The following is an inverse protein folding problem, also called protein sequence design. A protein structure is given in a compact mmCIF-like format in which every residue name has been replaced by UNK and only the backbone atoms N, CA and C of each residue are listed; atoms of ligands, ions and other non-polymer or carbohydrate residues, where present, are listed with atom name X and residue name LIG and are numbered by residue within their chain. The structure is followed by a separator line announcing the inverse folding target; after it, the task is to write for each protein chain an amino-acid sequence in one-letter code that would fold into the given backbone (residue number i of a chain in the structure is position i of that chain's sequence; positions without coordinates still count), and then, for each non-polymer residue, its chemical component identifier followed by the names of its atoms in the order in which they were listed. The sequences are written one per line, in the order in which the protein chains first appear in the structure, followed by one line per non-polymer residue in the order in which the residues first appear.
data_IF_271584952868
#
_entry.id   IF_271584952868
#
_cell.length_a   1.000
_cell.length_b   1.000
_cell.length_c   1.000
_cell.angle_alpha   90.00
_cell.angle_beta   90.00
_cell.angle_gamma   90.00
#
_symmetry.space_group_name_H-M   'P 1'
#
loop_
_entity.id
_entity.type
_entity.pdbx_description
1 polymer ?
#
# COMPACT_ATOMS: atom_id res chain seq x y z
N UNK A 1 13.70 -1.82 -5.35
CA UNK A 1 12.86 -1.99 -4.46
C UNK A 1 12.02 -1.94 -4.66
N UNK A 2 10.89 -3.33 -4.52
CA UNK A 2 9.40 -3.34 -4.65
C UNK A 2 8.37 -3.57 -3.60
N UNK A 3 7.64 -3.16 -2.84
CA UNK A 3 6.08 -3.74 -2.52
C UNK A 3 5.11 -4.54 -3.39
N UNK A 4 4.60 -5.84 -3.21
CA UNK A 4 3.62 -6.49 -3.73
C UNK A 4 2.36 -7.04 -2.08
N UNK A 5 1.00 -6.93 -2.98
CA UNK A 5 -0.15 -7.30 -1.53
C UNK A 5 0.07 -8.29 -1.67
N UNK A 6 -0.02 -9.50 -0.56
CA UNK A 6 0.03 -10.74 -0.47
C UNK A 6 -0.91 -11.17 0.23
N UNK A 7 -1.98 -12.00 -0.08
CA UNK A 7 -3.18 -12.05 0.51
C UNK A 7 -4.76 -11.03 0.07
N UNK A 8 -5.24 -11.37 0.54
CA UNK A 8 -6.64 -10.56 0.77
C UNK A 8 -6.46 -9.49 1.76
N UNK A 9 -7.52 -8.01 0.98
CA UNK A 9 -7.61 -7.14 2.08
C UNK A 9 -8.38 -7.50 3.51
N UNK A 10 -7.93 -6.86 4.60
CA UNK A 10 -9.00 -6.64 5.61
C UNK A 10 -10.15 -6.76 5.98
N UNK A 11 -10.27 -5.72 5.18
CA UNK A 11 -11.55 -5.10 4.78
C UNK A 11 -11.57 -4.35 3.39
N UNK A 12 -12.64 -3.60 3.20
CA UNK A 12 -12.50 -2.65 2.06
C UNK A 12 -13.34 -1.54 2.26
N UNK A 13 -12.66 -0.48 1.86
CA UNK A 13 -12.90 1.14 2.30
C UNK A 13 -15.05 1.38 1.94
N UNK A 14 -14.76 0.43 0.74
CA UNK A 14 -16.06 1.03 0.08
C UNK A 14 -16.54 -0.76 -0.23
N UNK A 15 -17.33 -0.84 0.13
CA UNK A 15 -18.56 -1.88 -0.05
C UNK A 15 -19.35 -1.90 -0.98
N UNK A 16 -19.68 -2.82 -1.82
CA UNK A 16 -20.62 -2.88 -3.22
C UNK A 16 -22.05 -2.43 -2.82
N UNK A 17 -22.57 -2.10 -1.48
CA UNK A 17 -23.69 -1.35 -1.42
C UNK A 17 -23.70 0.26 -1.16
N UNK A 18 -22.49 0.43 -0.66
CA UNK A 18 -22.00 2.02 -0.82
C UNK A 18 -21.62 2.66 -2.31
N UNK A 19 -21.02 1.37 -2.87
CA UNK A 19 -20.82 1.54 -4.50
C UNK A 19 -22.34 1.60 -5.06
N UNK A 20 -23.08 0.90 -4.93
CA UNK A 20 -24.29 1.21 -5.46
C UNK A 20 -25.09 2.38 -5.21
N UNK A 21 -25.67 2.77 -4.19
CA UNK A 21 -25.84 3.80 -3.08
C UNK A 21 -25.01 4.91 -4.49
N UNK A 22 -23.65 5.27 -4.61
CA UNK A 22 -23.51 6.22 -5.09
C UNK A 22 -23.70 6.48 -6.88
N UNK A 23 -23.65 4.68 -7.45
CA UNK A 23 -24.15 4.67 -8.67
C UNK A 23 -25.46 4.66 -8.91
N UNK A 24 -26.11 4.80 -7.70
CA UNK A 24 -27.41 4.75 -8.16
C UNK A 24 -28.45 3.42 -8.65
N UNK A 25 -27.50 2.49 -8.34
CA UNK A 25 -27.92 1.01 -8.66
C UNK A 25 -29.05 0.87 -7.22
N UNK A 26 -29.72 -0.21 -7.74
CA UNK A 26 -31.14 -0.79 -6.77
C UNK A 26 -30.28 -1.54 -5.87
N UNK A 27 -30.28 -1.39 -4.71
CA UNK A 27 -30.32 -2.60 -4.02
C UNK A 27 -30.29 -4.20 -4.39
N UNK A 28 -31.26 -4.32 -4.70
CA UNK A 28 -31.58 -5.64 -4.93
C UNK A 28 -31.05 -6.30 -6.46
N UNK A 29 -30.70 -5.35 -7.75
CA UNK A 29 -29.99 -5.57 -8.65
C UNK A 29 -28.51 -5.89 -8.28
N UNK A 30 -28.61 -7.17 -8.59
CA UNK A 30 -26.78 -7.72 -8.21
C UNK A 30 -26.33 -8.17 -10.12
N UNK A 31 -26.66 -7.82 -10.52
CA UNK A 31 -26.26 -8.06 -12.27
C UNK A 31 -25.45 -7.67 -12.60
N UNK A 32 -24.88 -6.59 -12.05
CA UNK A 32 -23.20 -5.74 -11.74
C UNK A 32 -22.40 -5.64 -10.46
N UNK A 33 -23.17 -6.86 -9.86
CA UNK A 33 -21.96 -6.66 -7.99
C UNK A 33 -20.91 -6.85 -8.60
N UNK A 34 -20.34 -8.18 -9.62
CA UNK A 34 -19.16 -8.61 -9.76
C UNK A 34 -18.11 -7.17 -10.48
N UNK A 35 -19.05 -6.41 -11.53
CA UNK A 35 -18.43 -5.55 -11.96
C UNK A 35 -18.07 -4.36 -11.21
N UNK A 36 -18.72 -3.75 -10.26
CA UNK A 36 -18.45 -3.07 -9.17
C UNK A 36 -17.53 -3.17 -8.60
N UNK A 37 -17.92 -4.13 -8.16
CA UNK A 37 -16.40 -5.00 -6.89
C UNK A 37 -14.78 -4.91 -7.57
N UNK A 38 -15.04 -4.76 -9.21
CA UNK A 38 -13.51 -4.74 -10.00
C UNK A 38 -13.58 -3.22 -9.82
N UNK A 39 -14.48 -2.70 -9.87
CA UNK A 39 -14.20 -0.78 -10.16
C UNK A 39 -13.98 -0.20 -8.78
N UNK A 40 -14.18 -1.05 -7.73
CA UNK A 40 -13.91 -0.33 -6.29
C UNK A 40 -12.04 -0.99 -6.02
N UNK A 41 -11.95 -2.15 -6.49
CA UNK A 41 -11.15 -2.80 -6.41
C UNK A 41 -10.10 -1.99 -7.17
N UNK A 42 -9.68 -1.35 -8.64
CA UNK A 42 -9.30 -0.59 -9.24
C UNK A 42 -9.04 1.01 -8.78
N UNK A 43 -10.35 1.09 -8.40
CA UNK A 43 -10.24 2.91 -7.23
C UNK A 43 -9.62 3.08 -6.20
N UNK A 44 -9.59 1.74 -5.74
CA UNK A 44 -8.66 1.76 -4.12
C UNK A 44 -7.21 1.71 -4.78
N UNK A 45 -7.21 0.42 -5.45
CA UNK A 45 -5.49 0.82 -6.18
C UNK A 45 -4.92 1.74 -6.37
N UNK A 46 -5.76 2.63 -7.32
CA UNK A 46 -5.52 4.02 -7.60
C UNK A 46 -5.05 5.02 -6.43
N UNK A 47 -5.96 5.01 -5.72
CA UNK A 47 -6.12 5.68 -4.35
C UNK A 47 -4.68 5.48 -4.09
N UNK A 48 -4.62 4.23 -3.36
CA UNK A 48 -3.54 3.63 -2.29
C UNK A 48 -2.22 4.37 -3.22
N UNK A 49 -1.61 4.35 -4.91
CA UNK A 49 -1.12 4.52 -5.80
C UNK A 49 -0.43 5.83 -5.60
N UNK A 50 -1.68 6.71 -5.89
CA UNK A 50 -1.71 8.45 -5.69
C UNK A 50 -1.12 9.07 -3.77
N UNK A 51 -1.84 8.29 -3.25
CA UNK A 51 -0.89 8.54 -1.80
C UNK A 51 -0.07 8.00 -1.38
N UNK A 52 0.73 7.44 -1.85
CA UNK A 52 1.37 6.13 -1.18
C UNK A 52 1.28 5.61 0.37
N UNK A 53 -0.13 5.09 0.56
CA UNK A 53 -0.32 4.58 1.62
C UNK A 53 -1.40 3.50 2.01
N UNK A 54 -1.70 2.77 2.19
CA UNK A 54 -1.83 1.74 2.62
C UNK A 54 -3.80 2.27 3.40
N UNK A 55 -4.53 2.14 2.78
CA UNK A 55 -6.03 2.56 2.80
C UNK A 55 -7.20 2.06 3.60
N UNK A 56 -6.62 0.07 3.35
CA UNK A 56 -7.26 -1.10 3.90
C UNK A 56 -6.64 -1.82 4.81
N UNK A 57 -6.75 -2.72 5.54
CA UNK A 57 -5.79 -2.99 6.25
C UNK A 57 -5.10 -4.27 5.99
N UNK A 58 -4.14 -4.54 5.33
CA UNK A 58 -3.17 -5.80 3.95
C UNK A 58 -2.11 -6.46 4.36
N UNK A 59 -1.63 -7.81 4.30
CA UNK A 59 -0.57 -8.00 4.55
C UNK A 59 0.24 -7.63 3.01
N UNK A 60 1.32 -6.79 3.25
CA UNK A 60 2.37 -7.06 2.35
C UNK A 60 3.65 -7.29 2.12
N UNK A 61 4.37 -7.86 1.00
CA UNK A 61 5.97 -7.96 1.16
C UNK A 61 6.73 -6.97 0.05
N UNK A 62 7.74 -6.50 1.07
CA UNK A 62 8.70 -6.18 0.68
C UNK A 62 10.11 -6.59 0.31
N UNK A 63 10.97 -6.52 -1.23
CA UNK A 63 11.70 -6.96 -1.77
C UNK A 63 12.94 -5.75 -1.57
N UNK A 64 14.09 -6.23 -0.71
CA UNK A 64 15.25 -5.74 -1.46
C UNK A 64 16.35 -6.35 -1.71
N UNK A 65 17.47 -5.84 -2.34
CA UNK A 65 18.79 -6.20 -3.29
C UNK A 65 20.04 -6.84 -2.06
N UNK A 66 19.96 -5.87 -0.86
CA UNK A 66 20.26 -6.11 0.64
C UNK A 66 19.76 -5.34 1.83
N UNK A 67 20.52 -5.77 2.58
CA UNK A 67 20.10 -4.61 4.10
C UNK A 67 20.81 -3.34 3.49
N UNK A 68 20.03 -2.20 4.03
CA UNK A 68 19.84 -0.76 3.57
C UNK A 68 21.06 -0.11 4.43
N UNK A 69 21.96 0.70 3.80
CA UNK A 69 23.07 1.29 4.02
C UNK A 69 22.61 2.82 3.70
N UNK A 70 23.35 3.21 5.26
CA UNK A 70 23.31 5.52 4.91
C UNK A 70 24.56 5.20 3.57
N UNK A 71 25.08 6.80 3.41
CA UNK A 71 26.00 7.37 2.22
C UNK A 71 27.00 7.20 2.35
N UNK A 72 27.46 6.55 3.63
CA UNK A 72 28.85 6.36 4.43
C UNK A 72 29.28 4.63 4.46
N UNK A 73 28.24 4.35 4.15
CA UNK A 73 28.10 2.84 4.05
C UNK A 73 28.29 2.24 5.41
N UNK A 74 26.96 2.96 6.55
CA UNK A 74 26.72 2.33 7.42
C UNK A 74 25.50 2.03 7.61
N UNK A 75 25.28 0.76 9.01
CA UNK A 75 23.78 0.46 8.69
C UNK A 75 22.93 1.53 8.53
N UNK A 76 21.78 1.64 7.92
CA UNK A 76 20.68 2.34 8.20
C UNK A 76 19.23 1.72 7.88
N UNK A 77 18.32 2.28 8.72
CA UNK A 77 17.08 1.72 9.10
C UNK A 77 16.16 1.43 7.69
N UNK A 78 15.61 0.09 7.95
CA UNK A 78 14.88 -0.20 6.68
C UNK A 78 13.20 0.85 6.44
N UNK A 79 13.18 1.52 5.42
CA UNK A 79 12.15 2.13 5.28
C UNK A 79 11.02 0.69 5.03
N UNK A 80 9.64 1.47 5.65
CA UNK A 80 8.82 0.34 5.42
C UNK A 80 7.79 1.45 4.26
N UNK A 81 7.24 0.75 2.74
CA UNK A 81 6.08 1.06 2.62
C UNK A 81 4.65 1.41 2.59
N UNK A 82 3.89 1.93 2.26
CA UNK A 82 2.69 1.90 2.41
C UNK A 82 2.21 1.77 4.04
N UNK A 83 2.72 3.10 4.61
CA UNK A 83 1.86 3.68 5.93
C UNK A 83 -0.02 3.72 5.93
N UNK A 84 -0.22 3.55 7.12
CA UNK A 84 0.51 3.26 8.68
C UNK A 84 0.52 2.04 8.55
N UNK A 85 1.78 1.73 9.06
CA UNK A 85 2.44 0.31 9.62
C UNK A 85 1.96 -0.20 10.63
N UNK A 86 1.24 -1.17 10.66
CA UNK A 86 0.50 -2.43 12.02
C UNK A 86 2.09 -3.09 12.53
N UNK A 87 2.56 -3.72 11.90
CA UNK A 87 3.53 -4.86 12.64
C UNK A 87 4.61 -5.36 11.48
N UNK A 88 5.31 -6.02 11.74
CA UNK A 88 6.29 -6.83 11.15
C UNK A 88 5.76 -7.99 11.18
N UNK A 89 6.13 -8.89 10.25
CA UNK A 89 5.24 -10.43 10.41
C UNK A 89 6.76 -11.27 10.53
N UNK A 90 7.48 -11.29 9.66
CA UNK A 90 8.72 -11.33 9.36
C UNK A 90 10.12 -10.86 8.78
N UNK A 91 11.27 -10.95 8.98
CA UNK A 91 12.26 -10.25 7.79
C UNK A 91 13.16 -11.85 7.64
N UNK A 92 12.74 -12.33 6.54
CA UNK A 92 13.89 -12.82 5.81
C UNK A 92 15.13 -12.47 5.44
N UNK A 93 15.94 -13.31 5.08
CA UNK A 93 17.52 -12.77 4.09
C UNK A 93 18.12 -14.43 3.70
N UNK A 94 18.89 -13.83 2.62
CA UNK A 94 19.68 -15.40 2.20
C UNK A 94 21.08 -14.52 2.24
N UNK A 95 21.57 -15.63 3.06
CA UNK A 95 23.13 -15.21 3.39
C UNK A 95 23.83 -15.50 2.43
N UNK A 96 25.56 -15.03 2.76
CA UNK A 96 26.59 -15.24 1.81
C UNK A 96 26.69 -16.36 0.96
N UNK A 97 25.45 -17.66 1.58
CA UNK A 97 26.50 -19.17 1.09
C UNK A 97 24.75 -19.34 0.61
N UNK A 98 23.91 -18.51 0.31
CA UNK A 98 22.41 -18.68 -0.77
C UNK A 98 21.90 -19.38 0.62
N UNK A 99 22.03 -19.67 1.25
CA UNK A 99 20.57 -19.80 2.39
C UNK A 99 19.61 -19.32 2.96
N UNK A 100 18.58 -19.24 2.84
CA UNK A 100 17.66 -18.52 3.72
C UNK A 100 17.80 -18.69 5.28
N UNK A 101 17.80 -17.48 6.13
CA UNK A 101 17.37 -17.32 7.29
C UNK A 101 16.62 -16.29 7.73
N UNK A 102 16.04 -16.81 9.31
CA UNK A 102 14.95 -15.58 9.46
C UNK A 102 15.90 -14.97 10.65
N UNK A 103 15.45 -13.58 10.19
CA UNK A 103 16.11 -12.50 11.50
C UNK A 103 15.45 -12.66 12.84
N UNK A 104 15.96 -12.75 13.50
CA UNK A 104 15.19 -13.03 15.09
C UNK A 104 14.81 -11.73 15.44
N UNK A 105 13.44 -11.39 15.94
CA UNK A 105 12.79 -10.24 16.43
C UNK A 105 13.64 -9.29 17.76
N UNK A 106 14.70 -10.12 18.42
CA UNK A 106 15.65 -9.23 19.28
C UNK A 106 16.66 -8.81 18.88
N UNK A 107 16.83 -8.77 17.22
CA UNK A 107 17.75 -8.14 16.34
C UNK A 107 17.46 -6.78 15.81
N UNK A 108 15.99 -6.47 16.26
CA UNK A 108 15.98 -5.23 15.79
C UNK A 108 14.38 -4.55 16.38
N UNK A 109 14.09 -3.48 16.00
CA UNK A 109 13.09 -2.76 16.86
C UNK A 109 12.15 -1.65 15.80
N UNK A 110 10.89 -2.01 15.76
CA UNK A 110 10.11 -1.21 15.08
C UNK A 110 9.94 -0.25 15.33
N UNK A 111 9.72 0.94 14.46
CA UNK A 111 9.18 1.75 14.74
C UNK A 111 7.55 1.92 13.74
N UNK A 112 6.22 1.88 14.67
CA UNK A 112 5.39 1.77 13.67
C UNK A 112 4.27 3.34 13.57
N UNK A 113 5.26 4.55 14.95
CA UNK A 113 5.03 5.85 14.78
C UNK A 113 5.11 6.56 13.60
N UNK A 114 6.48 5.86 13.10
CA UNK A 114 6.50 7.01 12.11
C UNK A 114 5.90 6.63 11.20
N UNK A 115 5.81 7.84 9.94
CA UNK A 115 4.96 7.75 8.70
C UNK A 115 6.09 8.42 7.60
N UNK A 116 6.16 7.40 6.60
CA UNK A 116 6.46 5.72 6.96
C UNK A 116 6.89 5.16 8.12
N UNK A 117 6.52 3.81 8.81
CA UNK A 117 7.28 3.26 9.48
C UNK A 117 8.64 2.66 9.29
N UNK A 118 9.57 2.32 10.09
CA UNK A 118 11.04 2.44 9.92
C UNK A 118 11.43 1.03 10.75
N UNK A 119 11.87 -0.18 10.59
CA UNK A 119 12.46 -1.31 11.50
C UNK A 119 14.55 -0.77 11.46
N UNK A 120 14.60 -0.82 12.65
CA UNK A 120 16.24 0.02 13.08
C UNK A 120 16.73 -1.33 13.87
N UNK A 121 17.96 -1.71 13.56
CA UNK A 121 18.58 -2.69 14.32
C UNK A 121 18.48 -2.39 15.87
N UNK A 122 18.67 -3.53 16.39
CA UNK A 122 18.32 -3.64 18.36
C UNK A 122 19.99 -2.55 18.43
N UNK A 123 20.08 -1.93 20.01
CA UNK A 123 21.65 -1.81 20.33
C UNK A 123 22.50 -2.84 19.99
N UNK A 124 23.88 -2.72 19.59
CA UNK A 124 25.03 -3.29 19.50
C UNK A 124 24.84 -4.30 18.47
N UNK A 125 23.61 -4.91 17.83
CA UNK A 125 23.57 -5.14 16.47
C UNK A 125 24.01 -4.60 15.14
N UNK A 126 24.30 -5.60 14.35
CA UNK A 126 25.10 -5.07 12.85
C UNK A 126 24.03 -6.16 11.47
N UNK A 127 23.23 -5.13 10.52
CA UNK A 127 22.84 -6.33 9.52
C UNK A 127 23.69 -7.17 8.99
N UNK A 128 23.18 -8.59 8.92
CA UNK A 128 23.51 -9.47 8.95
C UNK A 128 23.97 -9.45 7.17
N UNK A 129 25.59 -10.16 6.32
CA UNK A 129 25.64 -10.05 5.38
C UNK A 129 24.89 -10.93 4.80
N UNK A 130 24.77 -10.21 3.10
CA UNK A 130 23.34 -10.73 2.31
C UNK A 130 24.25 -11.06 1.00
N UNK A 131 23.80 -12.41 0.59
CA UNK A 131 24.03 -12.62 -1.17
C UNK A 131 24.35 -11.72 -1.76
N UNK A 132 26.00 -11.39 -2.24
CA UNK A 132 25.94 -10.51 -3.40
C UNK A 132 25.31 -10.51 -4.52
N UNK A 133 24.30 -9.44 -5.06
CA UNK A 133 24.09 -9.38 -6.44
C UNK A 133 22.74 -10.38 -6.54
N UNK A 134 21.99 -10.63 -5.44
CA UNK A 134 20.49 -10.99 -5.50
C UNK A 134 19.54 -10.10 -5.20
N UNK A 135 18.49 -10.07 -6.22
CA UNK A 135 17.75 -9.01 -6.40
C UNK A 135 16.64 -9.09 -5.61
N UNK A 136 16.24 -10.11 -4.80
CA UNK A 136 15.45 -9.85 -3.41
C UNK A 136 16.43 -10.62 -2.19
N UNK A 137 17.54 -10.37 -1.95
CA UNK A 137 18.24 -11.11 -0.93
C UNK A 137 17.76 -10.67 0.66
N UNK A 138 16.80 -9.79 0.35
CA UNK A 138 15.49 -9.73 2.47
C UNK A 138 14.72 -9.28 1.63
N UNK A 139 14.21 -10.00 2.64
CA UNK A 139 12.39 -10.14 2.55
C UNK A 139 11.37 -9.97 3.69
N UNK A 140 10.95 -8.55 3.77
CA UNK A 140 9.92 -8.42 5.35
C UNK A 140 8.32 -8.07 4.48
N UNK A 141 8.16 -9.16 5.83
CA UNK A 141 6.42 -9.53 5.52
C UNK A 141 5.81 -8.77 6.43
N UNK A 142 5.12 -7.67 6.22
CA UNK A 142 4.00 -6.69 7.39
C UNK A 142 3.16 -6.61 6.54
N UNK A 143 2.49 -6.22 7.92
CA UNK A 143 0.81 -5.50 8.20
C UNK A 143 1.05 -4.09 8.10
N UNK A 144 0.11 -3.35 7.21
CA UNK A 144 -0.40 -2.55 6.82
C UNK A 144 -1.85 -1.82 6.99
N UNK A 145 -1.94 -0.67 6.78
CA UNK A 145 -3.66 -0.01 6.65
C UNK A 145 -3.70 0.43 8.13
N UNK A 146 -5.23 0.79 7.78
CA UNK A 146 -6.00 1.60 9.25
C UNK A 146 -6.75 0.17 9.76
N UNK A 147 -6.88 -0.05 11.01
CA UNK A 147 -6.78 -0.85 11.85
C UNK A 147 -8.67 -1.19 11.83
N UNK A 148 -9.41 0.38 12.03
CA UNK A 148 -10.83 0.10 11.60
C UNK A 148 -10.94 0.60 10.46
N UNK A 149 -12.27 0.28 9.81
CA UNK A 149 -12.76 1.04 8.78
C UNK A 149 -13.17 2.41 9.00
N UNK A 150 -13.79 2.83 10.36
CA UNK A 150 -13.73 4.28 10.89
C UNK A 150 -12.34 5.08 10.49
N UNK A 151 -11.00 4.42 10.52
CA UNK A 151 -9.89 5.13 10.36
C UNK A 151 -9.61 5.60 9.51
N UNK A 152 -10.49 5.03 7.80
CA UNK A 152 -9.78 5.19 6.37
C UNK A 152 -10.26 6.54 6.45
N UNK A 153 -9.95 7.99 6.41
CA UNK A 153 -9.88 9.21 5.66
C UNK A 153 -11.26 9.17 4.46
N UNK A 154 -12.72 10.35 5.43
CA UNK A 154 -13.67 10.44 4.47
C UNK A 154 -13.45 10.73 2.78
N UNK A 155 -12.23 11.34 3.44
CA UNK A 155 -11.79 12.19 1.45
C UNK A 155 -11.04 10.89 0.55
N UNK A 156 -10.26 9.89 1.47
CA UNK A 156 -9.99 9.07 0.20
C UNK A 156 -11.34 7.70 0.11
N UNK A 157 -12.61 8.11 0.68
CA UNK A 157 -13.53 7.42 0.93
C UNK A 157 -14.33 7.72 -0.52
N UNK A 158 -14.18 9.13 -0.44
CA UNK A 158 -15.06 10.18 -1.67
C UNK A 158 -13.77 10.17 -3.00
N UNK A 159 -12.87 9.83 -2.68
CA UNK A 159 -11.91 9.47 -3.93
C UNK A 159 -12.45 8.42 -4.70
N UNK A 160 -12.50 7.30 -3.72
CA UNK A 160 -12.60 6.02 -4.68
C UNK A 160 -14.05 5.72 -4.79
N UNK A 161 -15.31 6.75 -4.40
CA UNK A 161 -16.59 6.48 -4.87
C UNK A 161 -16.68 7.40 -6.55
N UNK A 162 -15.71 8.49 -6.17
CA UNK A 162 -15.94 9.51 -7.61
C UNK A 162 -15.20 8.20 -8.71
N UNK A 163 -13.60 8.13 -8.31
CA UNK A 163 -13.24 7.08 -9.62
C UNK A 163 -14.28 5.88 -10.08
N UNK A 164 -14.82 5.07 -8.89
CA UNK A 164 -16.09 4.45 -9.61
C UNK A 164 -17.03 4.76 -10.08
N UNK A 165 -17.35 6.01 -9.65
CA UNK A 165 -18.43 6.61 -10.85
C UNK A 165 -18.00 6.65 -12.27
N UNK A 166 -16.97 6.99 -12.47
CA UNK A 166 -16.33 7.14 -13.62
C UNK A 166 -16.15 6.16 -14.45
N UNK A 167 -15.40 4.73 -14.07
CA UNK A 167 -15.48 4.07 -14.32
C UNK A 167 -16.73 3.16 -14.85
N UNK A 168 -17.44 3.61 -14.02
CA UNK A 168 -19.14 2.63 -14.35
C UNK A 168 -19.71 3.49 -15.60
N UNK A 169 -19.56 4.97 -15.36
CA UNK A 169 -20.41 5.49 -16.78
C UNK A 169 -19.21 5.37 -17.69
N UNK A 170 -18.40 5.63 -17.83
CA UNK A 170 -16.80 5.51 -18.89
C UNK A 170 -16.86 4.35 -19.50
N UNK A 171 -17.30 3.20 -19.88
CA UNK A 171 -17.08 1.93 -20.29
C UNK A 171 -15.90 1.70 -21.53
N UNK A 172 -16.14 2.70 -22.19
CA UNK A 172 -15.53 2.36 -23.85
C UNK A 172 -14.27 3.67 -24.03
N UNK A 173 -13.64 3.83 -24.96
CA UNK A 173 -12.84 4.68 -25.34
C UNK A 173 -13.54 6.40 -25.71
N UNK A 174 -13.30 7.40 -25.19
CA UNK A 174 -13.04 8.47 -25.26
C UNK A 174 -12.89 9.27 -26.50
N UNK A 175 -13.76 9.84 -27.71
CA UNK A 175 -13.05 10.37 -28.64
C UNK A 175 -12.63 11.86 -28.26
N UNK A 176 -11.25 11.50 -28.99
CA UNK A 176 -9.98 12.80 -29.03
C UNK A 176 -10.88 13.71 -29.87
N UNK A 177 -10.77 14.93 -29.09
CA UNK A 177 -11.42 16.39 -30.14
C UNK A 177 -12.46 17.07 -29.81
N UNK A 178 -13.16 16.43 -28.53
CA UNK A 178 -14.00 16.94 -27.18
C UNK A 178 -13.21 17.64 -26.36
N UNK A 179 -13.75 18.90 -25.83
CA UNK A 179 -13.28 19.47 -24.45
C UNK A 179 -13.69 19.00 -23.45
N UNK A 180 -12.61 17.53 -23.32
CA UNK A 180 -13.14 16.83 -21.72
C UNK A 180 -12.84 18.31 -20.27
N UNK A 181 -13.45 18.76 -19.98
CA UNK A 181 -13.08 19.39 -18.33
C UNK A 181 -12.83 18.14 -17.58
N UNK A 182 -11.18 18.20 -16.96
CA UNK A 182 -11.22 17.04 -15.58
C UNK A 182 -11.55 17.49 -14.67
N UNK A 183 -12.75 16.77 -14.07
CA UNK A 183 -12.89 17.02 -12.66
C UNK A 183 -12.22 17.09 -11.64
N UNK A 184 -11.47 17.93 -10.92
CA UNK A 184 -10.26 18.17 -10.24
C UNK A 184 -10.20 17.38 -8.79
N UNK A 185 -11.59 17.42 -8.37
CA UNK A 185 -11.93 16.69 -7.27
C UNK A 185 -11.29 15.51 -6.54
N UNK A 186 -11.28 14.57 -7.56
CA UNK A 186 -10.52 13.38 -6.75
C UNK A 186 -8.83 13.64 -6.74
N UNK A 187 -8.46 14.27 -7.85
CA UNK A 187 -7.07 14.61 -7.27
C UNK A 187 -6.49 15.26 -6.38
N UNK A 188 -7.39 16.90 -5.90
CA UNK A 188 -7.71 17.39 -4.95
C UNK A 188 -7.68 16.92 -3.46
N UNK A 189 -8.37 15.95 -3.66
CA UNK A 189 -8.85 14.74 -2.48
C UNK A 189 -7.36 13.95 -2.24
N UNK A 190 -7.16 13.30 -2.88
CA UNK A 190 -5.77 12.51 -2.97
C UNK A 190 -4.26 13.24 -2.38
N UNK A 191 -4.94 13.98 -3.07
CA UNK A 191 -3.55 15.44 -2.84
C UNK A 191 -2.64 15.32 -1.47
N UNK A 192 -4.00 15.74 -0.29
CA UNK A 192 -3.72 16.45 0.77
C UNK A 192 -3.62 14.78 1.94
N UNK A 193 -4.03 13.22 1.15
CA UNK A 193 -3.31 12.34 2.01
C UNK A 193 -1.72 11.81 1.50
N UNK A 194 -1.54 12.65 0.11
CA UNK A 194 0.21 12.01 0.12
C UNK A 194 1.21 12.23 0.97
N UNK A 195 1.80 11.01 0.95
CA UNK A 195 2.66 11.52 1.78
C UNK A 195 3.91 12.68 1.17
N UNK A 196 4.59 14.02 1.92
CA UNK A 196 5.50 14.62 1.48
C UNK A 196 6.81 13.85 1.79
N UNK A 197 7.59 13.70 0.57
CA UNK A 197 8.68 13.05 0.79
C UNK A 197 9.58 14.13 1.87
N UNK A 198 9.73 13.92 2.75
CA UNK A 198 11.00 14.27 3.65
C UNK A 198 12.06 13.83 3.77
N UNK A 199 13.07 13.89 3.11
CA UNK A 199 14.22 13.91 2.16
C UNK A 199 14.74 12.85 2.92
#
# INVERSE_FOLDING_TARGET
MGDVRVGSLGFQPVDTGAAKRHLRVDADDTTQDSVIETYVAAALEHAEEATKRALAEQTRRLTLGAFPTDREGNDAPIVIPRPPLRSITSITYRDADGATQTLSPSSYVVDTSAFPGRVFLAPDASWPDTQANHPAAVTVDYLCGPELLDDVPARAVAAILLTVGDLYENREAQIVGTIVAENPTVTRLLSTLRLVEAY
#
